data_IF_334471402131
#
_entry.id   IF_334471402131
#
_cell.length_a   1.000
_cell.length_b   1.000
_cell.length_c   1.000
_cell.angle_alpha   90.00
_cell.angle_beta   90.00
_cell.angle_gamma   90.00
#
_symmetry.space_group_name_H-M   'P 1'
#
loop_
_entity.id
_entity.type
_entity.pdbx_description
1 polymer ?
#
# COMPACT_ATOMS: atom_id res chain seq x y z
N UNK A 1 10.45 -7.94 -4.61
CA UNK A 1 10.49 -7.07 -3.32
C UNK A 1 12.20 -6.70 -3.81
N UNK A 2 11.93 -5.43 -4.48
CA UNK A 2 13.32 -4.53 -4.23
C UNK A 2 13.20 -3.61 -3.32
N UNK A 3 13.83 -3.54 -2.26
CA UNK A 3 14.27 -2.65 -1.12
C UNK A 3 15.76 -1.65 -1.21
N UNK A 4 15.49 -0.27 -1.29
CA UNK A 4 16.64 0.42 -1.75
C UNK A 4 16.89 2.09 -0.99
N UNK A 5 17.83 2.06 -0.36
CA UNK A 5 18.34 3.16 0.46
C UNK A 5 18.02 4.19 -0.12
N UNK A 6 17.45 5.06 -0.23
CA UNK A 6 17.40 6.51 -0.86
C UNK A 6 18.64 7.72 -0.37
N UNK A 7 19.38 7.73 -1.54
CA UNK A 7 20.42 8.39 -1.15
C UNK A 7 21.03 9.59 -1.51
N UNK A 8 19.46 10.30 -0.71
CA UNK A 8 19.52 11.97 -0.74
C UNK A 8 18.85 12.13 0.71
N UNK A 9 19.30 11.80 1.65
CA UNK A 9 18.93 12.53 2.92
C UNK A 9 17.06 12.28 3.36
N UNK A 10 17.22 10.92 2.79
CA UNK A 10 15.41 10.84 3.42
C UNK A 10 15.88 9.44 4.02
N UNK A 11 15.88 9.24 4.90
CA UNK A 11 16.08 7.97 6.23
C UNK A 11 14.86 6.41 6.10
N UNK A 12 13.81 7.16 4.89
CA UNK A 12 12.79 6.18 4.62
C UNK A 12 13.60 4.68 3.44
N UNK A 13 13.48 3.77 4.00
CA UNK A 13 13.57 2.46 3.26
C UNK A 13 12.36 2.29 1.63
N UNK A 14 12.91 2.51 1.00
CA UNK A 14 12.25 3.15 -0.39
C UNK A 14 12.09 1.33 -1.01
N UNK A 15 10.87 0.90 -1.06
CA UNK A 15 10.66 -0.65 -1.06
C UNK A 15 9.42 -0.47 -3.07
N UNK A 16 9.72 -1.30 -4.00
CA UNK A 16 8.45 -1.11 -4.95
C UNK A 16 8.34 -2.65 -5.23
N UNK A 17 6.72 -2.98 -5.46
CA UNK A 17 6.48 -4.15 -6.51
C UNK A 17 5.24 -3.81 -6.95
N UNK A 18 6.29 -4.85 -8.40
CA UNK A 18 4.84 -4.48 -9.39
C UNK A 18 4.18 -6.09 -9.49
N UNK A 19 2.71 -6.34 -9.49
CA UNK A 19 2.12 -7.31 -9.39
C UNK A 19 1.13 -7.12 -10.69
N UNK A 20 1.02 -8.47 -11.29
CA UNK A 20 0.52 -8.22 -12.57
C UNK A 20 -0.79 -10.33 -12.49
N UNK A 21 -0.57 -10.61 -11.32
CA UNK A 21 -1.47 -12.03 -10.67
C UNK A 21 -2.76 -10.68 -10.62
N UNK A 22 -3.67 -11.66 -11.35
CA UNK A 22 -5.16 -11.39 -11.43
C UNK A 22 -5.98 -11.63 -9.98
N UNK A 23 -5.44 -12.39 -9.07
CA UNK A 23 -6.03 -12.33 -7.57
C UNK A 23 -4.75 -13.00 -7.29
N UNK A 24 -4.41 -11.87 -5.55
CA UNK A 24 -3.76 -12.24 -4.78
C UNK A 24 -3.64 -11.30 -3.42
N UNK A 25 -2.52 -11.29 -2.50
CA UNK A 25 -2.64 -10.62 -1.46
C UNK A 25 -1.62 -9.25 -1.62
N UNK A 26 -1.68 -9.05 -0.45
CA UNK A 26 -0.77 -7.75 -0.25
C UNK A 26 -0.87 -7.67 1.23
N UNK A 27 0.06 -7.21 2.22
CA UNK A 27 0.15 -6.88 3.10
C UNK A 27 1.63 -6.05 3.62
N UNK A 28 1.31 -5.31 4.72
CA UNK A 28 2.64 -4.60 5.05
C UNK A 28 3.69 -5.24 5.60
N UNK A 29 4.55 -4.75 5.61
CA UNK A 29 6.03 -5.48 5.53
C UNK A 29 6.07 -6.20 7.05
N UNK A 30 6.75 -7.64 6.94
CA UNK A 30 6.87 -8.24 8.46
C UNK A 30 5.20 -8.43 8.96
N UNK A 31 4.30 -8.37 8.56
CA UNK A 31 2.47 -8.88 8.75
C UNK A 31 2.73 -10.48 8.94
N UNK A 32 2.00 -11.04 10.06
CA UNK A 32 1.44 -10.38 11.16
C UNK A 32 2.38 -9.62 11.97
N UNK A 33 3.54 -9.27 12.09
CA UNK A 33 4.09 -8.61 13.51
C UNK A 33 4.23 -7.28 13.00
N UNK A 34 4.67 -6.32 13.41
CA UNK A 34 4.74 -5.23 13.88
C UNK A 34 5.47 -4.40 12.18
N UNK A 35 5.50 -3.62 11.72
CA UNK A 35 5.46 -3.08 10.31
C UNK A 35 6.70 -2.62 10.84
N UNK A 36 8.09 -2.38 9.71
CA UNK A 36 9.24 -1.13 9.91
C UNK A 36 8.98 0.15 10.04
N UNK A 37 9.65 0.97 11.12
CA UNK A 37 9.51 2.42 10.72
C UNK A 37 10.14 2.51 9.92
N UNK A 38 9.71 3.96 9.27
CA UNK A 38 10.64 4.90 8.04
C UNK A 38 10.75 4.21 7.00
N UNK A 39 9.12 3.62 6.34
CA UNK A 39 9.02 3.44 5.22
C UNK A 39 8.52 4.32 4.33
N UNK A 40 8.74 3.65 3.01
CA UNK A 40 7.99 4.08 1.76
C UNK A 40 8.12 2.91 1.04
N UNK A 41 6.86 2.12 1.08
CA UNK A 41 6.36 1.09 0.36
C UNK A 41 5.43 0.96 -0.47
N UNK A 42 5.83 0.62 -2.33
CA UNK A 42 4.87 1.06 -2.93
C UNK A 42 4.79 -0.29 -3.78
N UNK A 43 2.83 -0.89 -3.25
CA UNK A 43 2.35 -1.66 -4.11
C UNK A 43 1.96 -1.40 -5.84
N UNK A 44 2.30 -1.80 -6.97
CA UNK A 44 1.14 -1.41 -7.94
C UNK A 44 0.73 -2.85 -8.52
N UNK A 45 -0.48 -2.76 -8.72
CA UNK A 45 -1.20 -3.61 -9.34
C UNK A 45 -1.71 -3.42 -10.74
N UNK A 46 -1.35 -3.93 -11.75
CA UNK A 46 -1.46 -3.71 -13.42
C UNK A 46 -2.21 -4.74 -13.84
N UNK A 47 -3.53 -4.79 -14.41
CA UNK A 47 -3.96 -5.80 -15.06
C UNK A 47 -4.42 -5.42 -16.72
N UNK A 48 -4.97 -6.72 -17.65
CA UNK A 48 -4.82 -6.40 -18.91
C UNK A 48 -6.41 -5.26 -19.21
N UNK A 49 -6.35 -4.32 -20.33
CA UNK A 49 -7.22 -3.52 -20.29
C UNK A 49 -8.37 -4.04 -20.25
N UNK A 50 -8.92 -3.19 -19.86
CA UNK A 50 -10.60 -3.45 -19.69
C UNK A 50 -10.72 -4.00 -18.52
N UNK A 51 -9.98 -4.63 -18.24
CA UNK A 51 -10.50 -5.25 -16.01
C UNK A 51 -9.95 -3.70 -15.12
N UNK A 52 -10.57 -3.96 -13.80
CA UNK A 52 -10.76 -3.19 -12.91
C UNK A 52 -10.03 -3.90 -11.52
N UNK A 53 -8.67 -2.84 -11.10
CA UNK A 53 -8.59 -4.15 -9.78
C UNK A 53 -9.67 -3.82 -8.08
N UNK A 54 -10.18 -4.53 -7.66
CA UNK A 54 -10.89 -4.30 -6.73
C UNK A 54 -9.88 -5.03 -5.51
N UNK A 55 -9.66 -4.25 -4.68
CA UNK A 55 -9.05 -4.35 -3.38
C UNK A 55 -10.16 -4.16 -1.87
N UNK A 56 -9.57 -5.08 -1.25
CA UNK A 56 -10.34 -5.29 0.21
C UNK A 56 -9.46 -5.31 1.22
N UNK A 57 -9.54 -5.08 2.58
CA UNK A 57 -8.63 -4.66 3.82
C UNK A 57 -9.28 -5.66 4.68
N UNK A 58 -8.93 -6.96 5.13
CA UNK A 58 -8.80 -7.87 5.76
C UNK A 58 -8.38 -7.62 7.58
N UNK A 59 -7.31 -6.85 7.80
CA UNK A 59 -6.78 -6.33 8.68
C UNK A 59 -5.97 -5.27 8.63
N UNK A 60 -6.42 -4.30 9.59
CA UNK A 60 -5.52 -2.81 9.20
C UNK A 60 -5.30 -2.07 10.63
N UNK A 61 -4.45 -1.82 10.96
CA UNK A 61 -3.94 -0.99 12.44
C UNK A 61 -3.00 -0.25 11.84
N UNK A 62 -2.57 0.92 11.68
CA UNK A 62 -1.32 1.87 12.04
C UNK A 62 -1.48 3.13 12.70
N UNK A 63 -0.57 3.88 13.39
CA UNK A 63 -0.14 4.72 13.91
C UNK A 63 -1.41 5.97 13.50
N UNK A 64 -1.64 6.24 14.37
CA UNK A 64 -3.47 7.21 13.85
C UNK A 64 -2.21 8.28 13.54
N UNK A 65 -2.64 9.31 12.62
CA UNK A 65 -2.32 10.55 11.74
C UNK A 65 -1.05 10.78 11.73
N UNK A 66 -0.25 9.35 11.25
CA UNK A 66 1.52 9.41 11.38
C UNK A 66 1.54 8.46 10.63
N UNK A 67 1.04 7.39 10.43
CA UNK A 67 1.51 6.53 9.19
C UNK A 67 0.66 6.30 8.61
N UNK A 68 0.67 6.24 7.03
CA UNK A 68 -0.75 6.29 6.12
C UNK A 68 -0.38 5.16 5.11
N UNK A 69 -1.61 4.44 4.78
CA UNK A 69 -1.71 3.90 3.58
C UNK A 69 -2.45 5.01 2.41
N UNK A 70 -1.90 5.26 1.63
CA UNK A 70 -2.24 5.78 0.05
C UNK A 70 -2.81 4.90 -0.90
N UNK A 71 -4.12 5.28 -1.60
CA UNK A 71 -4.59 4.31 -2.70
C UNK A 71 -4.56 5.10 -3.59
N UNK A 72 -4.23 4.94 -4.75
CA UNK A 72 -4.25 5.67 -5.92
C UNK A 72 -4.53 5.37 -7.07
N UNK A 73 -5.94 5.32 -7.76
CA UNK A 73 -6.45 5.08 -9.18
C UNK A 73 -5.99 5.34 -10.23
N UNK A 74 -4.53 4.32 -10.48
CA UNK A 74 -3.53 4.18 -11.70
C UNK A 74 -2.56 3.94 -11.35
N UNK A 75 -1.37 3.49 -11.84
CA UNK A 75 0.19 2.86 -12.17
C UNK A 75 0.52 3.37 -11.45
N UNK A 76 0.43 5.25 -10.51
CA UNK A 76 1.68 5.89 -10.23
C UNK A 76 1.32 6.57 -9.19
N UNK A 77 1.60 7.29 -7.66
CA UNK A 77 1.57 7.86 -7.02
C UNK A 77 1.82 9.38 -6.87
N UNK A 78 1.60 10.37 -8.32
CA UNK A 78 1.79 11.66 -8.60
C UNK A 78 0.55 12.22 -8.87
N UNK A 79 -0.71 11.24 -9.39
CA UNK A 79 -2.21 11.51 -9.47
C UNK A 79 -3.30 11.10 -9.19
N UNK A 80 -4.44 10.76 -8.82
CA UNK A 80 -5.48 10.43 -8.66
C UNK A 80 -5.63 9.63 -7.41
N UNK A 81 -5.20 10.16 -6.46
CA UNK A 81 -5.11 10.24 -4.62
C UNK A 81 -7.01 9.46 -4.87
N UNK A 82 -6.93 8.34 -4.23
CA UNK A 82 -8.28 8.10 -3.90
C UNK A 82 -8.81 8.09 -2.98
N UNK A 83 -7.77 7.39 -1.84
CA UNK A 83 -7.92 7.96 -0.11
C UNK A 83 -6.62 7.65 0.53
N UNK A 84 -6.81 8.27 1.77
CA UNK A 84 -5.70 7.99 2.55
C UNK A 84 -6.02 7.27 3.88
N UNK A 85 -6.11 6.16 4.66
CA UNK A 85 -6.33 5.69 5.78
C UNK A 85 -5.02 5.45 6.53
N UNK A 86 -5.57 6.05 7.78
CA UNK A 86 -4.65 5.50 8.68
C UNK A 86 -5.44 5.01 10.53
N UNK A 87 -4.98 4.35 11.31
CA UNK A 87 -5.71 4.15 12.62
C UNK A 87 -5.48 2.82 12.48
N UNK A 88 -6.91 2.90 13.18
CA UNK A 88 -7.34 0.89 13.80
C UNK A 88 -9.02 0.85 12.67
N UNK A 89 -9.42 1.87 11.99
CA UNK A 89 -10.91 1.83 11.37
C UNK A 89 -10.18 1.02 10.17
N UNK A 90 -10.72 -0.27 10.12
CA UNK A 90 -10.96 -1.05 8.75
C UNK A 90 -11.54 -0.22 7.71
N UNK A 91 -10.59 0.11 6.63
CA UNK A 91 -10.87 0.85 5.63
C UNK A 91 -12.17 -0.18 4.30
N UNK A 92 -13.08 0.88 4.36
CA UNK A 92 -14.19 0.40 2.47
C UNK A 92 -13.09 -0.28 1.85
N UNK A 93 -14.00 -0.97 0.90
CA UNK A 93 -13.32 -1.55 -0.07
C UNK A 93 -13.30 -0.57 -1.42
N UNK A 94 -11.97 -0.71 -1.95
CA UNK A 94 -11.93 0.17 -3.32
C UNK A 94 -11.91 -0.52 -4.62
N UNK A 95 -12.57 0.23 -5.85
CA UNK A 95 -12.38 -0.43 -6.73
C UNK A 95 -11.64 0.62 -8.19
N UNK A 96 -10.42 0.14 -8.71
CA UNK A 96 -10.28 1.09 -9.95
C UNK A 96 -11.15 1.80 -10.75
N UNK A 97 -10.96 2.65 -11.25
CA UNK A 97 -11.61 3.04 -12.60
C UNK A 97 -11.07 2.13 -13.99
N UNK A 98 -9.77 2.06 -14.05
CA UNK A 98 -8.75 1.76 -15.11
C UNK A 98 -8.59 -0.14 -14.89
N UNK A 99 -7.43 -0.10 -15.21
CA UNK A 99 -6.50 -1.66 -15.33
C UNK A 99 -5.52 -1.62 -14.23
N UNK A 100 -5.25 -0.47 -13.09
CA UNK A 100 -4.25 -0.65 -12.30
C UNK A 100 -4.77 0.50 -10.92
N UNK A 101 -3.83 -0.22 -10.39
CA UNK A 101 -4.16 0.59 -8.65
C UNK A 101 -2.91 0.31 -7.83
N UNK A 102 -2.54 1.66 -7.86
CA UNK A 102 -1.95 1.91 -6.40
C UNK A 102 -1.83 1.72 -5.03
N UNK A 103 -1.17 1.29 -3.73
CA UNK A 103 -0.99 1.22 -2.39
C UNK A 103 0.23 1.38 -2.30
N UNK A 104 0.40 2.82 -1.45
CA UNK A 104 1.42 3.14 -0.80
C UNK A 104 1.19 3.25 0.72
N UNK A 105 2.36 2.52 1.52
CA UNK A 105 2.71 2.54 2.97
C UNK A 105 3.74 3.95 3.02
N UNK A 106 3.07 4.70 3.85
CA UNK A 106 4.41 5.91 4.78
C UNK A 106 4.22 4.89 5.93
N UNK A 107 5.88 5.00 6.90
CA UNK A 107 5.36 4.98 7.86
C UNK A 107 6.92 5.90 8.37
N UNK A 108 6.47 6.59 9.89
CA UNK A 108 7.48 7.11 10.40
C UNK A 108 8.62 6.87 11.20
N UNK A 109 9.41 7.49 12.04
CA UNK A 109 10.48 7.06 13.09
C UNK A 109 9.69 6.37 14.03
N UNK A 110 8.49 6.00 14.56
CA UNK A 110 8.30 5.05 15.98
C UNK A 110 6.68 4.75 16.15
N UNK A 111 6.76 3.76 17.01
CA UNK A 111 5.59 3.20 17.14
C UNK A 111 4.41 2.38 16.56
N UNK A 112 5.38 1.60 15.79
CA UNK A 112 4.83 0.28 15.12
C UNK A 112 3.51 -0.29 15.58
N UNK A 113 2.96 -0.85 14.20
CA UNK A 113 1.62 -1.68 15.01
C UNK A 113 1.82 -2.97 14.02
N UNK A 114 0.90 -3.56 13.84
CA UNK A 114 0.34 -4.77 12.99
C UNK A 114 0.11 -4.33 11.46
N UNK A 115 0.36 -3.42 11.01
CA UNK A 115 -0.16 -2.98 9.77
C UNK A 115 -1.72 -3.20 9.18
N UNK A 116 -1.31 -3.99 8.21
CA UNK A 116 -2.31 -4.09 6.96
C UNK A 116 -2.52 -5.89 6.56
N UNK A 117 -3.75 -6.38 6.26
CA UNK A 117 -3.44 -7.11 5.19
C UNK A 117 -4.67 -6.91 3.95
N UNK A 118 -4.57 -6.72 3.12
CA UNK A 118 -5.39 -6.98 2.11
C UNK A 118 -5.18 -7.78 0.63
N UNK A 119 -6.50 -8.26 0.09
CA UNK A 119 -6.96 -9.13 -0.38
C UNK A 119 -7.04 -8.26 -1.84
N UNK A 120 -7.02 -8.92 -3.26
CA UNK A 120 -7.47 -8.17 -4.37
C UNK A 120 -7.56 -9.13 -5.42
N UNK A 121 -8.86 -8.57 -6.69
CA UNK A 121 -8.93 -9.27 -7.43
C UNK A 121 -9.36 -8.44 -8.92
N UNK A 122 -9.33 -8.84 -10.18
CA UNK A 122 -9.37 -8.34 -11.48
C UNK A 122 -10.27 -8.82 -12.05
#
# INVERSE_FOLDING_TARGET
MLCGVSTRGETRAVCITEIENATDSIASPSYPNYYPANLNYTWTISQPRGCVVRLRFEDFQLESDKDFVHVYDGPATNENLMDTWTGTRLPSPRVSTGNSLTIKMLTDSTREFRGFYATYEA
#
